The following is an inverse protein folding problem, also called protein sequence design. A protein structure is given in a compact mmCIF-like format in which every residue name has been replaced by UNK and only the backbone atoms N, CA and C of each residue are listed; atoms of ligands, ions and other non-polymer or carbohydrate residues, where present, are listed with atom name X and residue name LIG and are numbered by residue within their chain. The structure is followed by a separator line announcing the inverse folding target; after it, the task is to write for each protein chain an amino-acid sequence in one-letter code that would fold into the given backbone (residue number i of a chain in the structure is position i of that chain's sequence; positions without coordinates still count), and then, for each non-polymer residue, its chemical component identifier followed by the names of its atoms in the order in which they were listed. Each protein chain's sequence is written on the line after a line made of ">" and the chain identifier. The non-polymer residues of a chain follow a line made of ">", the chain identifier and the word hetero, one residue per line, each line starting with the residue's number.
data_IF_146476303032
#
_entry.id   IF_146476303032
#
_cell.length_a   1.000
_cell.length_b   1.000
_cell.length_c   1.000
_cell.angle_alpha   90.00
_cell.angle_beta   90.00
_cell.angle_gamma   90.00
#
_symmetry.space_group_name_H-M   'P 1'
#
loop_
_entity.id
_entity.type
_entity.pdbx_description
1 polymer ?
#
# COMPACT_ATOMS: atom_id res chain seq x y z
N UNK A 1 -4.56 -14.85 17.04
CA UNK A 1 -5.10 -13.44 16.23
C UNK A 1 -6.41 -14.19 15.18
N UNK A 2 -7.36 -13.16 14.79
CA UNK A 2 -8.54 -13.19 14.23
C UNK A 2 -7.98 -12.66 12.71
N UNK A 3 -8.42 -13.47 12.06
CA UNK A 3 -7.74 -12.78 10.40
C UNK A 3 -7.73 -11.40 10.10
N UNK A 4 -8.30 -10.43 10.90
CA UNK A 4 -8.54 -9.15 11.04
C UNK A 4 -7.36 -8.32 11.41
N UNK A 5 -7.05 -8.79 12.46
CA UNK A 5 -5.88 -8.17 13.47
C UNK A 5 -4.61 -9.06 12.37
N UNK A 6 -4.50 -9.74 11.55
CA UNK A 6 -3.45 -9.90 11.02
C UNK A 6 -3.08 -8.98 9.74
N UNK A 7 -4.29 -8.74 9.11
CA UNK A 7 -4.82 -8.04 8.12
C UNK A 7 -3.94 -6.32 8.00
N UNK A 8 -4.37 -6.18 9.50
CA UNK A 8 -4.16 -4.98 10.10
C UNK A 8 -2.57 -4.72 10.64
N UNK A 9 -2.05 -5.76 11.18
CA UNK A 9 -0.20 -6.02 11.51
C UNK A 9 0.03 -5.83 9.69
N UNK A 10 -0.27 -6.92 8.92
CA UNK A 10 0.47 -6.75 7.53
C UNK A 10 0.70 -5.25 6.99
N UNK A 11 -0.50 -4.61 6.87
CA UNK A 11 -1.35 -3.37 6.78
C UNK A 11 -0.05 -2.33 6.62
N UNK A 12 0.47 -2.08 8.31
CA UNK A 12 0.91 -1.56 9.35
C UNK A 12 2.44 -2.03 8.60
N UNK A 13 3.01 -2.51 8.55
CA UNK A 13 3.92 -3.72 8.02
C UNK A 13 4.57 -2.75 6.86
N UNK A 14 3.39 -2.75 6.13
CA UNK A 14 3.80 -2.61 4.64
C UNK A 14 3.78 -1.00 4.35
N UNK A 15 3.05 -0.40 5.07
CA UNK A 15 2.91 1.26 4.96
C UNK A 15 4.16 1.68 5.29
N UNK A 16 5.26 0.84 6.59
CA UNK A 16 6.26 1.36 7.20
C UNK A 16 7.43 0.90 6.05
N UNK A 17 6.90 -0.04 5.11
CA UNK A 17 8.24 0.18 3.99
C UNK A 17 7.74 0.50 2.56
N UNK A 18 6.79 0.88 2.28
CA UNK A 18 6.28 1.70 1.01
C UNK A 18 6.44 3.33 1.39
N UNK A 19 6.09 3.86 3.15
CA UNK A 19 6.22 5.06 3.21
C UNK A 19 5.07 6.34 3.13
N UNK A 20 4.02 4.89 2.47
CA UNK A 20 2.78 5.86 2.57
C UNK A 20 1.49 5.32 2.81
N UNK A 21 0.74 6.05 3.96
CA UNK A 21 -0.65 5.39 4.08
C UNK A 21 -2.27 5.41 3.37
N UNK A 22 -1.74 6.56 2.94
CA UNK A 22 -3.35 7.91 2.24
C UNK A 22 -3.96 7.12 0.95
N UNK A 23 -4.36 6.87 0.75
CA UNK A 23 -5.19 6.52 -0.70
C UNK A 23 -4.30 7.84 -2.30
N UNK A 24 -4.47 8.88 -1.62
CA UNK A 24 -4.00 9.88 -2.58
C UNK A 24 -2.09 9.95 -2.63
N UNK A 25 -1.53 9.51 -1.43
CA UNK A 25 -0.07 9.26 -1.48
C UNK A 25 0.26 8.02 -1.65
N UNK A 26 -0.90 6.85 -1.67
CA UNK A 26 -0.75 5.93 -2.74
C UNK A 26 -0.13 5.83 -3.60
N UNK A 27 -1.07 6.38 -4.29
CA UNK A 27 -1.30 6.95 -5.97
C UNK A 27 -0.86 7.37 -6.45
N UNK A 28 0.05 8.60 -6.09
CA UNK A 28 1.08 9.68 -6.14
C UNK A 28 2.48 8.97 -6.14
N UNK A 29 2.50 8.09 -5.37
CA UNK A 29 3.76 7.33 -5.29
C UNK A 29 3.81 6.18 -6.41
N UNK A 30 2.53 5.47 -6.89
CA UNK A 30 2.73 4.19 -8.12
C UNK A 30 3.14 4.83 -9.41
N UNK A 31 2.62 6.26 -9.15
CA UNK A 31 3.08 7.26 -10.42
C UNK A 31 4.93 7.23 -10.41
N UNK A 32 5.04 7.77 -9.53
CA UNK A 32 6.68 8.17 -9.21
C UNK A 32 7.33 6.96 -9.26
N UNK A 33 6.77 5.51 -8.75
CA UNK A 33 7.23 4.26 -9.24
C UNK A 33 7.71 3.94 -10.93
N UNK A 34 6.40 3.99 -11.31
CA UNK A 34 6.73 3.93 -13.06
C UNK A 34 7.56 4.87 -13.97
N UNK A 35 7.59 6.02 -13.56
CA UNK A 35 8.72 7.21 -13.68
C UNK A 35 9.88 6.77 -13.57
N UNK A 36 10.23 5.99 -12.03
CA UNK A 36 11.80 6.27 -11.96
C UNK A 36 12.24 5.25 -12.81
N UNK A 37 13.92 5.69 -12.65
CA UNK A 37 14.53 4.96 -13.52
C UNK A 37 15.81 3.99 -12.16
N UNK A 38 14.72 2.80 -12.22
CA UNK A 38 15.13 1.33 -11.33
C UNK A 38 14.89 -0.03 -12.42
N UNK A 39 15.46 -0.82 -11.85
CA UNK A 39 14.95 -1.99 -12.06
C UNK A 39 13.22 -2.44 -12.37
N UNK A 40 13.42 -3.22 -13.15
CA UNK A 40 11.83 -3.32 -13.16
C UNK A 40 11.06 -4.09 -11.90
N UNK A 41 12.19 -5.47 -11.81
CA UNK A 41 11.71 -5.53 -10.53
C UNK A 41 11.30 -5.11 -9.47
N UNK A 42 12.50 -4.25 -9.10
CA UNK A 42 12.42 -3.66 -7.96
C UNK A 42 10.95 -2.56 -7.91
N UNK A 43 10.44 -2.16 -8.99
CA UNK A 43 9.50 -1.11 -9.16
C UNK A 43 8.19 -2.53 -9.04
N UNK A 44 8.18 -3.27 -9.64
CA UNK A 44 7.01 -4.31 -9.57
C UNK A 44 6.87 -4.51 -8.50
N UNK A 45 7.61 -4.70 -7.59
CA UNK A 45 7.64 -4.74 -6.03
C UNK A 45 6.71 -4.03 -5.36
N UNK A 46 7.41 -3.02 -5.58
CA UNK A 46 6.47 -1.34 -4.88
C UNK A 46 5.38 -1.58 -5.08
N UNK A 47 4.84 -1.61 -6.95
CA UNK A 47 3.78 -1.07 -6.92
C UNK A 47 3.09 -2.27 -6.70
N UNK A 48 3.53 -3.61 -6.47
CA UNK A 48 2.66 -4.84 -6.10
C UNK A 48 2.21 -4.23 -4.12
N UNK A 49 3.37 -3.89 -3.83
CA UNK A 49 2.86 -3.32 -2.38
C UNK A 49 1.75 -2.80 -2.14
N UNK A 50 1.90 -1.02 -3.06
CA UNK A 50 0.72 -0.02 -3.27
C UNK A 50 -0.63 -0.75 -3.70
N UNK A 51 -0.40 -1.70 -4.41
CA UNK A 51 -1.71 -2.07 -4.94
C UNK A 51 -2.51 -3.09 -3.76
N UNK A 52 -1.47 -3.59 -2.89
CA UNK A 52 -2.09 -4.05 -1.76
C UNK A 52 -2.69 -3.27 -0.45
N UNK A 53 -1.96 -2.17 -0.34
CA UNK A 53 -2.23 -1.51 0.38
C UNK A 53 -3.50 -0.68 0.04
N UNK A 54 -3.78 -0.25 -1.27
CA UNK A 54 -5.18 0.43 -2.04
C UNK A 54 -6.21 -0.65 -1.54
N UNK A 55 -5.67 -1.67 -1.50
CA UNK A 55 -7.40 -3.17 -1.56
C UNK A 55 -7.53 -3.34 -0.25
N UNK A 56 -6.33 -3.03 0.61
CA UNK A 56 -6.63 -3.28 1.43
C UNK A 56 -6.93 -2.16 2.98
N UNK A 57 -7.46 -0.79 1.85
CA UNK A 57 -7.67 0.52 2.92
C UNK A 57 -9.26 0.09 3.64
N UNK A 58 -9.46 0.70 5.11
CA UNK A 58 -10.52 0.45 5.50
C UNK A 58 -11.41 1.41 4.84
N UNK A 59 -12.34 0.75 4.04
CA UNK A 59 -13.71 1.31 3.70
C UNK A 59 -14.25 2.37 4.67
N UNK A 60 -14.52 3.59 4.54
CA UNK A 60 -15.21 4.70 4.91
C UNK A 60 -17.05 4.08 5.42
N UNK A 61 -16.89 3.20 5.55
CA UNK A 61 -18.16 2.10 5.74
C UNK A 61 -18.53 1.75 7.44
N UNK A 62 -17.96 2.77 8.12
CA UNK A 62 -18.39 2.30 9.44
C UNK A 62 -18.63 4.02 9.92
N UNK A 63 -19.73 4.27 9.65
CA UNK A 63 -20.86 5.67 10.12
C UNK A 63 -21.39 5.40 11.58
N UNK A 64 -21.27 6.46 12.46
CA UNK A 64 -22.57 6.67 12.87
C UNK A 64 -24.09 7.40 11.61
#
# INVERSE_FOLDING_TARGET
>A
MRQDEKVALLRAALIGLIGAETEQELKQLEVQMRLMPAPEADKAAAINGIHALLATMPTQEEKP
#
